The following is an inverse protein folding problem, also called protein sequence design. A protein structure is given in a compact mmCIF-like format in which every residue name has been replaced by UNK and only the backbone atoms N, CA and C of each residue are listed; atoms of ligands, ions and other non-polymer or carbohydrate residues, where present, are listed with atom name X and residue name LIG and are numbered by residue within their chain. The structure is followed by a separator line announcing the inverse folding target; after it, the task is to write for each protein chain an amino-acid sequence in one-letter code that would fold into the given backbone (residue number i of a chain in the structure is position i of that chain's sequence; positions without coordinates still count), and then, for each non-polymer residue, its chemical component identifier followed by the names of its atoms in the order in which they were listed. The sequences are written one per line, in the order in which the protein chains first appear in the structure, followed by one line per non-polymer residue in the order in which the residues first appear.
data_IF_619598764184
#
_entry.id   IF_619598764184
#
_cell.length_a   1.000
_cell.length_b   1.000
_cell.length_c   1.000
_cell.angle_alpha   90.00
_cell.angle_beta   90.00
_cell.angle_gamma   90.00
#
_symmetry.space_group_name_H-M   'P 1'
#
loop_
_entity.id
_entity.type
_entity.pdbx_description
1 polymer ?
#
# COMPACT_ATOMS: atom_id res chain seq x y z
N UNK A 1 20.46 -13.01 -15.54
CA UNK A 1 21.72 -13.85 -14.66
C UNK A 1 22.05 -13.33 -13.76
N UNK A 2 22.17 -13.01 -12.48
CA UNK A 2 22.87 -12.40 -11.48
C UNK A 2 23.63 -13.78 -11.75
N UNK A 3 25.33 -13.32 -11.54
CA UNK A 3 26.28 -14.17 -11.32
C UNK A 3 26.51 -14.31 -9.84
N UNK A 4 25.95 -15.16 -9.36
CA UNK A 4 26.40 -15.23 -7.53
C UNK A 4 28.09 -15.89 -7.64
N UNK A 5 28.77 -15.38 -7.21
CA UNK A 5 30.66 -15.54 -6.80
C UNK A 5 30.39 -16.84 -6.28
N UNK A 6 31.40 -17.84 -6.64
CA UNK A 6 31.97 -19.47 -6.32
C UNK A 6 32.31 -19.41 -4.85
N UNK A 7 32.34 -18.39 -4.63
CA UNK A 7 33.21 -18.29 -3.40
C UNK A 7 32.28 -18.56 -1.74
N UNK A 8 30.75 -17.64 -2.33
CA UNK A 8 30.39 -17.97 -1.07
C UNK A 8 29.01 -19.31 -1.29
N UNK A 9 29.43 -20.11 -2.44
CA UNK A 9 28.37 -21.06 -2.72
C UNK A 9 29.17 -22.25 -2.83
N UNK A 10 30.49 -22.20 -2.55
CA UNK A 10 31.49 -23.44 -2.22
C UNK A 10 31.49 -24.78 -2.89
N UNK A 11 30.86 -24.24 -4.30
CA UNK A 11 31.61 -24.86 -5.26
C UNK A 11 30.15 -25.62 -5.80
N UNK A 12 30.42 -26.42 -7.13
CA UNK A 12 29.36 -27.15 -7.61
C UNK A 12 27.63 -28.00 -6.32
N UNK A 13 28.89 -29.00 -5.28
CA UNK A 13 28.34 -29.29 -4.82
C UNK A 13 27.07 -28.46 -3.89
N UNK A 14 27.81 -26.96 -3.65
CA UNK A 14 27.34 -26.21 -2.54
C UNK A 14 25.89 -25.64 -4.00
N UNK A 15 26.21 -25.10 -4.90
CA UNK A 15 24.86 -25.21 -5.97
C UNK A 15 23.79 -26.37 -6.27
N UNK A 16 24.34 -27.37 -6.32
CA UNK A 16 23.35 -28.08 -5.73
C UNK A 16 22.35 -28.55 -4.53
N UNK A 17 22.87 -28.06 -4.08
CA UNK A 17 22.66 -27.89 -2.35
C UNK A 17 21.68 -26.78 -1.99
N UNK A 18 21.87 -25.95 -2.85
CA UNK A 18 21.43 -24.94 -2.57
C UNK A 18 19.52 -25.06 -3.36
N UNK A 19 20.37 -25.58 -4.72
CA UNK A 19 18.90 -26.07 -5.17
C UNK A 19 17.78 -26.18 -4.88
N UNK A 20 18.32 -28.15 -4.27
CA UNK A 20 17.61 -28.72 -3.44
C UNK A 20 16.87 -27.92 -2.49
N UNK A 21 17.51 -27.32 -1.92
CA UNK A 21 17.17 -26.27 -0.51
C UNK A 21 16.31 -25.62 -1.11
N UNK A 22 16.24 -24.51 -2.46
CA UNK A 22 15.47 -24.01 -2.73
C UNK A 22 14.48 -24.55 -2.74
N UNK A 23 14.46 -25.90 -3.83
CA UNK A 23 13.39 -26.38 -4.10
C UNK A 23 12.55 -26.88 -2.82
N UNK A 24 12.78 -28.03 -1.82
CA UNK A 24 12.27 -28.09 -0.78
C UNK A 24 11.83 -26.94 0.39
N UNK A 25 12.19 -26.04 0.63
CA UNK A 25 11.47 -24.46 0.94
C UNK A 25 10.64 -23.82 0.12
N UNK A 26 10.81 -24.15 -1.36
CA UNK A 26 9.52 -23.69 -1.94
C UNK A 26 8.48 -24.25 -1.87
N UNK A 27 8.40 -25.84 -2.06
CA UNK A 27 7.54 -26.79 -2.04
C UNK A 27 6.88 -26.74 -0.69
N UNK A 28 7.82 -26.11 0.37
CA UNK A 28 6.82 -25.99 1.96
C UNK A 28 6.05 -24.67 1.84
N UNK A 29 6.49 -23.88 1.01
CA UNK A 29 5.68 -22.59 0.87
C UNK A 29 4.33 -22.98 -0.13
N UNK A 30 5.01 -23.74 -0.71
CA UNK A 30 3.58 -23.69 -1.70
C UNK A 30 2.58 -24.12 -1.18
N UNK A 31 2.46 -24.52 0.18
CA UNK A 31 1.47 -25.38 0.74
C UNK A 31 0.32 -24.28 1.74
N UNK A 32 0.65 -22.96 1.37
CA UNK A 32 -0.03 -21.56 2.10
C UNK A 32 -0.79 -20.86 0.80
N UNK A 33 -2.40 -21.79 1.53
CA UNK A 33 -3.12 -20.76 0.35
C UNK A 33 -3.05 -19.24 0.49
N UNK A 34 -2.86 -18.50 -0.38
CA UNK A 34 -3.66 -17.01 -0.28
C UNK A 34 -4.55 -16.85 0.34
N UNK A 35 -4.50 -16.61 1.80
CA UNK A 35 -5.91 -15.48 2.36
C UNK A 35 -6.56 -14.83 1.14
N UNK A 36 -7.57 -15.08 0.86
CA UNK A 36 -8.21 -14.25 -0.10
C UNK A 36 -8.23 -12.54 0.12
N UNK A 37 -7.62 -11.66 -1.21
CA UNK A 37 -7.50 -10.61 -0.80
C UNK A 37 -8.88 -9.52 0.57
N UNK A 38 -9.85 -10.33 0.75
CA UNK A 38 -10.99 -9.81 1.63
C UNK A 38 -10.68 -9.85 3.28
N UNK A 39 -10.07 -11.48 3.01
CA UNK A 39 -9.33 -12.18 4.72
C UNK A 39 -8.15 -11.32 4.88
N UNK A 40 -7.44 -11.23 4.21
CA UNK A 40 -5.99 -10.40 4.21
C UNK A 40 -5.65 -9.32 5.00
N UNK A 41 -7.20 -8.20 4.21
CA UNK A 41 -7.57 -6.87 5.40
C UNK A 41 -8.23 -7.08 6.69
N UNK A 42 -8.83 -8.06 6.52
CA UNK A 42 -9.40 -7.84 8.44
C UNK A 42 -7.82 -8.54 9.17
N UNK A 43 -7.11 -9.63 8.58
CA UNK A 43 -5.93 -9.54 9.56
C UNK A 43 -5.04 -8.44 9.89
N UNK A 44 -5.14 -7.34 8.73
CA UNK A 44 -3.73 -6.77 8.92
C UNK A 44 -4.42 -5.30 9.60
N UNK A 45 -6.11 -4.89 9.30
CA UNK A 45 -6.96 -3.80 10.20
C UNK A 45 -6.79 -4.83 11.69
N UNK A 46 -7.29 -5.82 11.96
CA UNK A 46 -6.97 -5.97 13.39
C UNK A 46 -5.97 -6.12 14.41
N UNK A 47 -4.89 -6.01 13.36
CA UNK A 47 -3.38 -6.02 13.89
C UNK A 47 -2.54 -4.61 14.23
N UNK A 48 -3.61 -3.81 13.12
CA UNK A 48 -2.71 -2.54 13.47
C UNK A 48 -3.44 -1.73 13.90
N UNK A 49 -5.47 -1.86 14.04
CA UNK A 49 -5.72 -0.77 14.73
C UNK A 49 -7.13 -1.65 15.63
N UNK A 50 -7.20 -0.87 17.02
CA UNK A 50 -8.12 -1.51 17.92
C UNK A 50 -9.73 -1.77 17.08
N UNK A 51 -10.32 -2.01 17.84
CA UNK A 51 -11.96 -1.93 17.47
C UNK A 51 -12.48 -0.83 17.65
N UNK A 52 -13.47 -0.60 16.51
CA UNK A 52 -13.90 0.98 16.58
C UNK A 52 -15.01 0.62 17.63
N UNK A 53 -14.88 1.90 18.34
CA UNK A 53 -15.48 2.31 20.01
C UNK A 53 -17.16 2.35 19.62
N UNK A 54 -18.08 1.73 20.67
CA UNK A 54 -19.64 1.77 20.06
C UNK A 54 -19.97 2.98 19.36
N UNK A 55 -19.72 4.34 20.05
CA UNK A 55 -19.82 5.54 20.36
C UNK A 55 -19.86 5.99 18.26
N UNK A 56 -18.59 5.51 18.20
CA UNK A 56 -18.14 5.40 16.16
C UNK A 56 -18.53 4.74 15.59
N UNK A 57 -19.25 3.89 16.30
CA UNK A 57 -19.37 2.87 14.67
C UNK A 57 -20.64 3.50 13.60
N UNK A 58 -21.47 4.84 14.17
CA UNK A 58 -22.48 5.56 13.36
C UNK A 58 -21.52 6.55 12.48
N UNK A 59 -20.78 7.01 12.98
CA UNK A 59 -19.68 7.72 11.95
C UNK A 59 -18.91 6.92 11.13
N UNK A 60 -18.28 5.73 11.51
CA UNK A 60 -18.03 5.03 10.35
C UNK A 60 -18.80 4.39 9.43
N UNK A 61 -19.91 4.13 9.84
CA UNK A 61 -20.86 4.41 8.60
C UNK A 61 -21.56 4.66 7.85
N UNK A 62 -21.20 6.19 8.25
CA UNK A 62 -21.54 7.24 7.34
C UNK A 62 -20.62 7.21 6.66
N UNK A 63 -19.14 7.28 7.14
CA UNK A 63 -18.07 7.19 6.39
C UNK A 63 -17.83 6.54 5.08
N UNK A 64 -18.09 5.32 4.98
CA UNK A 64 -18.22 4.40 4.33
C UNK A 64 -19.66 4.88 3.25
N UNK A 65 -20.54 4.94 3.72
CA UNK A 65 -22.40 5.39 2.87
C UNK A 65 -21.40 6.60 1.92
N UNK A 66 -21.17 7.50 2.45
CA UNK A 66 -21.01 9.03 1.96
C UNK A 66 -19.66 8.49 0.87
N UNK A 67 -18.65 7.59 0.81
CA UNK A 67 -17.92 7.31 -0.14
C UNK A 67 -18.37 6.25 -1.15
N UNK A 68 -19.44 5.08 -0.99
CA UNK A 68 -20.19 4.28 -1.59
C UNK A 68 -21.25 5.33 -2.44
N UNK A 69 -21.81 6.49 -2.13
CA UNK A 69 -22.88 7.12 -2.81
C UNK A 69 -21.74 8.19 -3.52
N UNK A 70 -20.52 8.34 -3.45
CA UNK A 70 -20.32 9.01 -4.65
C UNK A 70 -19.38 8.15 -5.69
N UNK A 71 -19.07 6.80 -5.52
CA UNK A 71 -18.63 6.12 -6.47
C UNK A 71 -20.46 5.58 -7.34
N UNK A 72 -21.10 5.41 -6.34
CA UNK A 72 -22.51 5.38 -7.47
C UNK A 72 -23.10 6.89 -7.98
N UNK A 73 -22.58 7.71 -7.41
CA UNK A 73 -23.03 9.27 -8.34
C UNK A 73 -22.10 9.04 -9.67
N UNK A 74 -21.40 8.74 -9.54
CA UNK A 74 -20.44 8.77 -10.56
C UNK A 74 -20.84 7.89 -12.15
N UNK A 75 -21.11 8.83 -13.16
CA UNK A 75 -22.19 8.80 -14.72
C UNK A 75 -20.89 8.36 -15.17
N UNK A 76 -20.18 8.78 -15.15
CA UNK A 76 -18.81 9.10 -16.18
C UNK A 76 -17.78 8.07 -16.65
N UNK A 77 -17.89 7.29 -15.91
CA UNK A 77 -17.19 6.24 -15.42
C UNK A 77 -15.56 6.48 -15.06
N UNK A 78 -15.21 7.68 -14.52
CA UNK A 78 -14.16 7.67 -13.65
C UNK A 78 -13.08 6.81 -13.02
N UNK A 79 -14.43 6.24 -12.12
CA UNK A 79 -13.96 5.14 -11.18
C UNK A 79 -13.98 3.53 -11.58
N UNK A 80 -13.27 2.72 -11.44
CA UNK A 80 -12.63 1.54 -11.93
C UNK A 80 -14.26 0.49 -11.71
N UNK A 81 -14.31 -0.25 -12.55
CA UNK A 81 -15.62 -1.36 -12.46
C UNK A 81 -15.58 -2.21 -11.27
N UNK A 82 -17.23 -2.05 -11.02
CA UNK A 82 -17.62 -2.74 -9.65
C UNK A 82 -17.46 -2.04 -8.40
N UNK A 83 -16.64 -0.41 -8.16
CA UNK A 83 -16.88 0.13 -7.08
C UNK A 83 -18.55 0.70 -6.73
N UNK A 84 -19.60 0.46 -8.03
CA UNK A 84 -20.80 0.84 -7.98
C UNK A 84 -21.55 0.11 -6.70
N UNK A 85 -21.13 -1.22 -7.08
CA UNK A 85 -22.01 -2.06 -5.94
C UNK A 85 -21.87 -2.12 -5.05
N UNK A 86 -22.93 -2.79 -4.19
CA UNK A 86 -22.74 -3.05 -2.67
C UNK A 86 -22.14 -3.48 -1.99
N UNK A 87 -21.14 -4.54 -3.01
CA UNK A 87 -20.14 -5.68 -2.53
C UNK A 87 -18.85 -4.66 -2.58
N UNK A 88 -18.21 -3.18 -3.15
CA UNK A 88 -17.17 -2.66 -2.79
C UNK A 88 -17.75 -2.04 -1.29
N UNK A 89 -19.57 -1.53 -1.19
CA UNK A 89 -19.68 -0.89 -0.19
C UNK A 89 -19.17 -2.02 1.50
N UNK A 90 -19.52 -2.77 0.78
CA UNK A 90 -19.26 -4.19 2.19
C UNK A 90 -17.76 -4.27 2.70
N UNK A 91 -16.91 -4.43 1.25
CA UNK A 91 -15.25 -4.16 1.27
C UNK A 91 -14.90 -2.75 2.33
N UNK A 92 -15.31 -1.71 1.98
CA UNK A 92 -15.61 -0.54 3.20
C UNK A 92 -15.33 -0.61 4.20
N UNK A 93 -16.54 -1.05 4.55
CA UNK A 93 -16.97 -1.49 6.14
C UNK A 93 -15.90 -2.31 6.66
N UNK A 94 -15.46 -3.44 6.22
CA UNK A 94 -14.68 -4.30 6.45
C UNK A 94 -13.41 -3.58 7.16
N UNK A 95 -12.54 -3.41 6.23
CA UNK A 95 -11.18 -2.57 5.62
C UNK A 95 -11.05 -1.40 6.44
N UNK A 96 -12.13 -0.74 7.02
CA UNK A 96 -12.10 0.96 7.83
C UNK A 96 -10.89 0.75 8.75
N UNK A 97 -10.07 1.67 9.42
CA UNK A 97 -9.97 2.79 8.63
C UNK A 97 -8.98 2.99 7.12
N UNK A 98 -8.76 1.58 6.76
CA UNK A 98 -8.02 1.72 5.14
C UNK A 98 -8.96 1.95 4.18
N UNK A 99 -8.83 2.17 3.11
CA UNK A 99 -9.73 1.86 1.52
C UNK A 99 -9.06 1.11 0.80
N UNK A 100 -10.00 0.26 0.53
CA UNK A 100 -9.92 -1.51 -0.12
C UNK A 100 -8.78 -1.20 -1.11
N UNK A 101 -9.12 0.33 -1.95
CA UNK A 101 -7.96 0.28 -2.81
C UNK A 101 -6.00 0.36 -2.62
N UNK A 102 -6.27 1.09 -1.41
CA UNK A 102 -4.73 0.75 -0.86
C UNK A 102 -4.31 -0.81 -0.61
N UNK A 103 -4.90 -1.76 -0.67
CA UNK A 103 -4.58 -3.03 -0.69
C UNK A 103 -4.94 -3.72 -2.16
N UNK A 104 -5.81 -3.43 -2.44
CA UNK A 104 -5.96 -4.29 -4.41
C UNK A 104 -4.11 -3.43 -4.80
N UNK A 105 -4.14 -2.28 -4.58
CA UNK A 105 -2.71 -1.85 -5.10
C UNK A 105 -1.90 -2.64 -4.97
N UNK A 106 -1.33 -2.80 -3.37
CA UNK A 106 -0.41 -4.07 -2.69
C UNK A 106 -0.38 -5.45 -3.17
N UNK A 107 -1.81 -5.63 -3.65
CA UNK A 107 -2.07 -7.46 -3.53
C UNK A 107 -2.11 -7.68 -4.70
N UNK A 108 -2.37 -6.86 -6.08
CA UNK A 108 -2.47 -6.80 -7.27
C UNK A 108 -1.01 -6.79 -7.81
N UNK A 109 -0.47 -5.55 -7.71
CA UNK A 109 0.56 -4.86 -8.25
C UNK A 109 2.15 -5.60 -7.57
N UNK A 110 1.91 -5.47 -6.14
CA UNK A 110 3.11 -5.51 -5.68
C UNK A 110 3.60 -7.20 -5.12
N UNK A 111 2.46 -8.16 -5.64
CA UNK A 111 2.70 -9.19 -5.09
C UNK A 111 3.64 -9.97 -6.42
N UNK A 112 3.67 -9.43 -7.67
CA UNK A 112 4.31 -9.75 -8.59
C UNK A 112 5.93 -9.63 -8.55
N UNK A 113 6.17 -8.92 -7.44
CA UNK A 113 7.92 -8.65 -7.08
C UNK A 113 8.03 -9.84 -5.94
N UNK A 114 8.86 -10.62 -6.76
CA UNK A 114 9.88 -11.63 -6.53
C UNK A 114 10.81 -11.97 -4.53
N UNK A 115 10.51 -10.61 -4.43
CA UNK A 115 11.47 -10.34 -2.97
C UNK A 115 10.05 -9.63 -2.17
N UNK A 116 8.79 -10.25 -2.66
CA UNK A 116 7.98 -9.51 -1.65
C UNK A 116 7.18 -10.46 -0.53
N UNK A 117 7.01 -10.07 0.10
CA UNK A 117 6.83 -10.94 1.52
C UNK A 117 5.14 -10.29 1.94
N UNK A 118 4.25 -11.21 0.85
CA UNK A 118 2.93 -10.70 0.82
C UNK A 118 2.34 -10.31 2.14
N UNK A 119 2.57 -11.07 3.51
CA UNK A 119 1.83 -10.18 4.15
C UNK A 119 2.56 -9.53 5.24
N UNK A 120 3.74 -10.43 5.27
CA UNK A 120 4.99 -9.41 6.48
C UNK A 120 5.29 -8.15 6.15
N UNK A 121 5.42 -8.24 4.71
CA UNK A 121 5.35 -6.74 4.13
C UNK A 121 4.76 -5.63 3.96
N UNK A 122 3.41 -6.03 3.95
CA UNK A 122 2.40 -5.07 4.29
C UNK A 122 2.34 -4.73 5.50
N UNK A 123 1.90 -5.06 6.30
CA UNK A 123 1.94 -4.82 7.93
C UNK A 123 2.97 -3.93 8.18
N UNK A 124 4.12 -4.25 7.80
CA UNK A 124 5.26 -3.04 8.27
C UNK A 124 5.27 -2.00 7.59
N UNK A 125 4.82 -1.77 6.44
CA UNK A 125 4.70 -1.10 5.45
C UNK A 125 3.61 -0.16 5.80
N UNK A 126 2.20 -0.35 6.06
CA UNK A 126 1.18 -0.13 6.99
C UNK A 126 1.27 0.76 7.91
N UNK A 127 2.13 -0.14 9.01
CA UNK A 127 2.43 0.61 10.46
C UNK A 127 3.37 1.62 10.13
N UNK A 128 4.63 1.75 9.44
CA UNK A 128 5.08 2.79 8.93
C UNK A 128 4.64 4.24 8.45
N UNK A 129 3.45 3.44 7.61
CA UNK A 129 2.48 4.77 7.16
C UNK A 129 1.48 5.29 8.00
N UNK A 130 0.71 4.51 9.07
CA UNK A 130 0.24 4.74 10.05
C UNK A 130 0.72 5.71 10.60
N UNK A 131 2.07 5.34 11.29
CA UNK A 131 2.78 5.90 12.08
C UNK A 131 3.27 7.70 11.26
N UNK A 132 3.86 7.14 10.35
CA UNK A 132 3.41 9.02 9.82
C UNK A 132 2.30 9.72 9.72
N UNK A 133 0.86 9.17 9.42
CA UNK A 133 -0.10 10.01 9.60
C UNK A 133 -0.71 10.47 10.63
N UNK A 134 -0.30 9.37 11.59
CA UNK A 134 0.08 10.04 12.99
C UNK A 134 0.45 11.11 13.34
N UNK A 135 1.70 10.79 13.14
CA UNK A 135 2.60 11.79 13.99
C UNK A 135 2.28 13.11 12.95
N UNK A 136 2.12 13.47 11.82
CA UNK A 136 1.55 14.96 11.12
C UNK A 136 0.35 14.52 11.58
N UNK A 137 -0.25 14.24 12.61
CA UNK A 137 -1.82 14.78 12.61
C UNK A 137 -2.97 14.64 11.44
N UNK A 138 -2.63 14.12 10.99
CA UNK A 138 -3.89 13.57 9.48
C UNK A 138 -4.97 13.79 9.76
N UNK A 139 -6.04 14.05 9.20
CA UNK A 139 -7.62 14.44 9.79
C UNK A 139 -8.31 13.59 9.00
N UNK A 140 -7.89 12.76 7.71
CA UNK A 140 -8.67 12.05 6.90
C UNK A 140 -9.25 10.89 8.01
N UNK A 141 -10.70 10.98 7.48
CA UNK A 141 -11.74 9.34 7.72
C UNK A 141 -11.13 8.40 7.59
N UNK A 142 -10.25 8.16 6.59
CA UNK A 142 -10.06 6.60 5.16
C UNK A 142 -8.65 7.27 5.04
N UNK A 143 -7.65 6.38 4.78
CA UNK A 143 -6.35 6.20 4.49
C UNK A 143 -6.40 5.48 3.22
N UNK A 144 -6.64 6.51 2.35
CA UNK A 144 -6.36 6.65 0.55
C UNK A 144 -4.89 6.31 -0.10
N UNK A 145 -4.83 5.55 -1.26
CA UNK A 145 -3.46 5.20 -1.90
C UNK A 145 -2.80 7.05 -1.62
N UNK A 146 -3.47 8.15 -1.99
CA UNK A 146 -3.08 9.65 -2.38
C UNK A 146 -2.50 9.77 -0.97
N UNK A 147 -2.78 9.41 0.09
CA UNK A 147 -2.11 10.10 1.86
C UNK A 147 -1.17 9.25 2.15
N UNK A 148 -0.82 8.34 1.42
CA UNK A 148 0.41 7.62 1.60
C UNK A 148 2.08 8.80 1.95
N UNK A 149 2.26 8.70 2.91
CA UNK A 149 3.35 9.62 2.96
C UNK A 149 5.01 9.27 2.50
N UNK A 150 4.83 9.24 1.27
CA UNK A 150 6.38 8.82 0.33
C UNK A 150 7.03 9.80 0.60
N UNK A 151 6.94 11.18 0.88
CA UNK A 151 8.12 12.50 1.21
C UNK A 151 8.77 11.58 2.98
N UNK A 152 7.96 10.99 4.01
CA UNK A 152 8.58 10.38 4.43
C UNK A 152 9.75 9.51 4.21
N UNK A 153 10.79 9.38 5.16
CA UNK A 153 12.11 8.51 4.94
C UNK A 153 12.20 7.19 4.77
N UNK A 154 11.10 6.78 6.23
CA UNK A 154 10.40 5.37 6.60
C UNK A 154 9.85 4.90 5.84
N UNK A 155 8.71 5.28 5.20
CA UNK A 155 7.73 4.84 3.94
C UNK A 155 8.36 4.91 3.37
N UNK A 156 9.51 5.88 2.67
CA UNK A 156 10.06 5.21 1.25
C UNK A 156 10.96 4.17 1.35
N UNK A 157 11.70 4.21 2.47
CA UNK A 157 12.35 2.77 2.43
C UNK A 157 11.83 1.39 2.41
N UNK A 158 10.52 1.36 3.24
CA UNK A 158 9.61 0.22 3.07
C UNK A 158 9.13 -0.36 1.66
N UNK A 159 8.98 1.03 0.76
CA UNK A 159 8.57 0.95 -0.16
C UNK A 159 9.45 0.29 -1.22
N UNK A 160 10.76 1.20 -1.16
CA UNK A 160 11.43 0.87 -2.99
C UNK A 160 12.53 -0.66 -1.98
N UNK A 161 12.13 -0.84 -0.59
CA UNK A 161 13.16 -2.28 -0.54
C UNK A 161 13.07 -3.31 -1.21
N UNK A 162 11.81 -3.44 -1.86
CA UNK A 162 11.24 -4.48 -2.96
C UNK A 162 11.81 -4.39 -4.29
N UNK A 163 12.04 -2.95 -4.17
CA UNK A 163 12.55 -2.65 -6.23
C UNK A 163 13.70 -2.67 -6.15
N UNK A 164 14.00 -2.51 -7.26
CA UNK A 164 15.53 -2.41 -7.57
C UNK A 164 15.68 -1.02 -7.69
N UNK A 165 17.19 -0.81 -7.26
CA UNK A 165 18.07 0.14 -7.21
C UNK A 165 17.84 1.29 -7.97
N UNK A 166 17.69 2.49 -7.69
CA UNK A 166 17.52 3.89 -8.30
C UNK A 166 16.33 4.57 -8.08
N UNK A 167 15.07 4.11 -7.55
CA UNK A 167 13.73 4.55 -7.04
C UNK A 167 13.82 5.58 -6.67
N UNK A 168 14.48 5.97 -5.34
CA UNK A 168 14.52 6.81 -4.21
C UNK A 168 14.98 8.17 -4.86
N UNK A 169 15.93 8.58 -6.01
CA UNK A 169 15.93 9.75 -6.27
C UNK A 169 15.06 10.16 -7.76
N UNK A 170 13.91 9.29 -8.40
CA UNK A 170 13.04 9.83 -8.93
C UNK A 170 12.00 9.93 -8.21
N UNK A 171 11.47 9.38 -7.29
CA UNK A 171 10.56 9.50 -6.32
C UNK A 171 10.89 10.93 -5.44
N UNK A 172 11.91 11.26 -5.21
CA UNK A 172 12.03 12.85 -4.63
C UNK A 172 12.21 13.71 -5.31
N UNK A 173 12.36 13.75 -6.54
CA UNK A 173 12.40 14.67 -7.92
C UNK A 173 11.23 14.87 -8.41
N UNK A 174 10.34 13.64 -8.80
CA UNK A 174 9.02 13.76 -9.71
C UNK A 174 7.85 13.70 -8.91
N UNK A 175 7.76 13.22 -7.92
CA UNK A 175 6.58 12.65 -7.79
C UNK A 175 6.61 13.38 -5.56
N UNK A 176 7.26 13.14 -4.40
CA UNK A 176 7.23 13.70 -3.66
C UNK A 176 8.43 13.76 -2.93
N UNK A 177 9.22 14.86 -2.93
CA UNK A 177 10.19 15.51 -2.71
C UNK A 177 10.10 16.91 -2.91
N UNK A 178 11.09 17.66 -1.63
CA UNK A 178 10.60 19.12 -0.94
C UNK A 178 10.60 19.94 -2.19
N UNK A 179 11.34 19.44 -3.67
CA UNK A 179 11.35 20.61 -4.80
C UNK A 179 10.93 19.78 -5.84
N UNK A 180 9.75 18.99 -5.40
CA UNK A 180 9.38 17.77 -6.51
C UNK A 180 8.27 18.86 -7.31
N UNK A 181 7.87 18.92 -8.90
CA UNK A 181 6.77 19.64 -9.31
C UNK A 181 5.55 19.69 -8.54
N UNK A 182 4.95 18.41 -8.21
CA UNK A 182 3.86 18.60 -7.42
C UNK A 182 3.99 19.48 -6.09
N UNK A 183 5.16 19.32 -5.67
CA UNK A 183 5.50 20.48 -4.46
C UNK A 183 5.28 21.84 -4.84
N UNK A 184 6.05 22.42 -5.67
CA UNK A 184 5.81 23.18 -6.96
C UNK A 184 4.61 24.02 -7.21
N UNK A 185 3.78 23.09 -7.41
CA UNK A 185 2.20 23.31 -8.27
C UNK A 185 1.70 23.44 -6.77
N UNK A 186 1.41 23.13 -5.81
CA UNK A 186 0.97 23.07 -4.79
C UNK A 186 1.22 24.58 -4.04
N UNK A 187 2.79 24.82 -3.84
CA UNK A 187 3.12 26.03 -3.43
C UNK A 187 2.64 26.92 -4.22
N UNK A 188 2.31 27.28 -5.81
CA UNK A 188 1.82 27.88 -6.64
C UNK A 188 0.83 28.83 -5.96
N UNK A 189 -0.39 27.50 -6.18
CA UNK A 189 -2.25 27.75 -5.69
C UNK A 189 -1.97 27.52 -4.56
N UNK A 190 -2.99 28.21 -3.67
CA UNK A 190 -2.99 28.12 -2.12
C UNK A 190 -3.86 26.53 -1.73
N UNK A 191 -4.81 27.14 -2.85
CA UNK A 191 -6.14 26.05 -2.88
C UNK A 191 -5.78 24.81 -3.25
N UNK A 192 -4.67 24.27 -3.88
CA UNK A 192 -3.78 22.93 -4.37
C UNK A 192 -3.46 22.70 -2.92
N UNK A 193 -2.39 23.55 -2.77
CA UNK A 193 -1.80 23.70 -1.43
C UNK A 193 -2.48 22.93 0.08
N UNK A 194 -3.50 23.60 0.26
CA UNK A 194 -4.83 23.69 1.18
C UNK A 194 -5.14 22.02 1.47
N UNK A 195 -5.08 21.30 -0.05
CA UNK A 195 -5.36 19.90 -0.40
C UNK A 195 -4.44 19.02 -0.68
N UNK A 196 -2.56 19.39 -0.20
CA UNK A 196 -2.26 18.60 -1.34
C UNK A 196 -2.12 17.99 -2.65
N UNK A 197 -3.13 18.67 -3.35
CA UNK A 197 -3.59 18.07 -4.33
C UNK A 197 -2.84 17.43 -5.32
N UNK A 198 -1.67 18.55 -5.99
CA UNK A 198 -0.78 17.80 -6.95
C UNK A 198 0.11 16.74 -6.40
N UNK A 199 0.78 16.48 -4.94
CA UNK A 199 1.38 15.35 -4.82
C UNK A 199 0.54 14.29 -4.26
N UNK A 200 -0.79 14.50 -3.71
CA UNK A 200 -1.64 13.01 -3.79
C UNK A 200 -2.21 12.77 -5.06
N UNK A 201 -2.07 13.56 -6.01
CA UNK A 201 -2.30 12.72 -7.38
C UNK A 201 -0.91 12.12 -8.07
N UNK A 202 0.52 12.62 -7.82
CA UNK A 202 1.55 12.34 -8.01
C UNK A 202 1.63 11.09 -7.39
N UNK A 203 1.38 10.40 -6.06
CA UNK A 203 1.03 9.12 -5.39
C UNK A 203 0.62 8.54 -5.41
N UNK A 204 -0.30 8.72 -6.24
CA UNK A 204 -1.39 7.74 -6.93
C UNK A 204 -1.26 7.13 -8.91
N UNK A 205 -0.35 7.25 -9.20
CA UNK A 205 -0.75 7.25 -10.56
C UNK A 205 0.92 6.22 -11.06
#
# INVERSE_FOLDING_TARGET
MERVEDVEVGGVRGRTALARIGNVVGRIAEDWKPASADESFEIVRRRLFEPVPADRINARTLTCRAFAEAYRADTNGTFPPGCREGEYERRLVAAYPIHPEVFDRLYADWSTLVKFQRTRGVLRLMATVIHSLWRDNDRNPVIMPALIPVDDTRVRNELTRYLEDGWTPIIVSDVDGPTSLPAQVDAEDARLGAAMAARRVARTI
#
